data_IF_663937822166
#
_entry.id   IF_663937822166
#
_cell.length_a   1.000
_cell.length_b   1.000
_cell.length_c   1.000
_cell.angle_alpha   90.00
_cell.angle_beta   90.00
_cell.angle_gamma   90.00
#
_symmetry.space_group_name_H-M   'P 1'
#
loop_
_entity.id
_entity.type
_entity.pdbx_description
1 polymer ?
#
# COMPACT_ATOMS: atom_id res chain seq x y z
N UNK A 1 10.03 -0.24 -3.48
CA UNK A 1 9.37 0.95 -3.14
C UNK A 1 8.76 1.55 -4.94
N UNK A 2 10.49 1.96 -5.73
CA UNK A 2 10.18 2.12 -6.86
C UNK A 2 9.16 1.87 -7.99
N UNK A 3 9.34 0.00 -7.98
CA UNK A 3 8.43 -0.40 -8.97
C UNK A 3 6.73 -0.80 -8.65
N UNK A 4 6.32 -0.34 -6.97
CA UNK A 4 5.27 -0.84 -6.68
C UNK A 4 4.61 0.99 -7.09
N UNK A 5 5.03 2.03 -7.03
CA UNK A 5 4.61 3.08 -7.29
C UNK A 5 4.64 3.40 -9.14
N UNK A 6 5.42 2.40 -9.46
CA UNK A 6 5.86 2.97 -11.23
C UNK A 6 4.35 1.80 -11.49
N UNK A 7 3.80 0.70 -10.76
CA UNK A 7 2.85 0.10 -11.27
C UNK A 7 1.14 0.44 -11.20
N UNK A 8 1.05 0.65 -10.06
CA UNK A 8 -0.18 1.91 -9.95
C UNK A 8 -0.05 3.13 -10.67
N UNK A 9 0.77 3.65 -10.45
CA UNK A 9 0.71 4.93 -11.07
C UNK A 9 0.68 4.42 -12.91
N UNK A 10 1.53 3.82 -13.56
CA UNK A 10 0.94 3.52 -15.00
C UNK A 10 -0.14 3.31 -15.18
N UNK A 11 -1.25 2.48 -14.37
CA UNK A 11 -2.50 1.97 -14.78
C UNK A 11 -3.55 3.15 -14.36
N UNK A 12 -2.83 4.58 -13.31
CA UNK A 12 -4.19 5.80 -12.99
C UNK A 12 -3.70 6.66 -14.17
N UNK A 13 -2.46 6.64 -14.70
CA UNK A 13 -1.99 7.83 -15.62
C UNK A 13 -2.34 7.56 -16.74
N UNK A 14 -2.55 6.32 -17.22
CA UNK A 14 -2.70 5.83 -18.98
C UNK A 14 -4.58 5.54 -19.16
N UNK A 15 -4.98 4.85 -18.68
CA UNK A 15 -6.23 4.37 -18.70
C UNK A 15 -7.15 5.34 -18.44
N UNK A 16 -7.14 6.43 -17.72
CA UNK A 16 -8.12 7.42 -17.72
C UNK A 16 -8.08 8.67 -18.57
N UNK A 17 -6.65 8.94 -18.83
CA UNK A 17 -6.98 10.54 -19.36
C UNK A 17 -6.39 10.06 -21.13
N UNK A 18 -6.05 8.75 -21.73
CA UNK A 18 -6.02 8.57 -22.62
C UNK A 18 -7.31 8.12 -23.54
N UNK A 19 -8.48 7.58 -22.90
CA UNK A 19 -9.31 6.50 -22.82
C UNK A 19 -10.30 8.56 -23.46
N UNK A 20 -9.91 9.44 -22.80
CA UNK A 20 -10.80 10.69 -22.99
C UNK A 20 -10.23 11.44 -24.05
N UNK A 21 -8.91 11.32 -24.18
CA UNK A 21 -8.06 12.45 -25.24
C UNK A 21 -8.52 11.79 -25.94
N UNK A 22 -8.52 10.77 -26.46
CA UNK A 22 -9.00 10.14 -27.99
C UNK A 22 -10.60 10.16 -27.77
N UNK A 23 -11.41 9.99 -27.07
CA UNK A 23 -12.79 10.29 -27.40
C UNK A 23 -12.73 12.18 -27.74
N UNK A 24 -12.35 12.97 -27.16
CA UNK A 24 -12.09 14.60 -27.55
C UNK A 24 -11.49 14.74 -29.05
N UNK A 25 -10.65 13.46 -29.36
CA UNK A 25 -10.16 13.95 -30.36
C UNK A 25 -11.19 13.53 -32.25
N UNK A 26 -11.97 12.70 -31.38
CA UNK A 26 -12.86 12.28 -32.20
C UNK A 26 -13.99 13.00 -33.17
N UNK A 27 -14.18 13.83 -32.34
CA UNK A 27 -15.71 14.71 -32.58
C UNK A 27 -15.59 15.82 -33.31
N UNK A 28 -14.50 16.35 -33.64
CA UNK A 28 -14.54 17.60 -34.72
C UNK A 28 -15.10 17.70 -36.56
N UNK A 29 -15.92 17.28 -36.49
CA UNK A 29 -16.75 17.64 -37.91
C UNK A 29 -18.14 17.60 -38.39
N UNK A 30 -18.58 18.30 -38.69
CA UNK A 30 -20.15 18.56 -39.02
C UNK A 30 -20.63 17.61 -40.25
N UNK A 31 -22.18 17.19 -40.30
CA UNK A 31 -23.14 17.55 -41.33
C UNK A 31 -24.37 16.71 -41.04
N UNK A 32 -25.56 17.17 -41.84
CA UNK A 32 -26.39 17.04 -41.61
C UNK A 32 -27.53 15.59 -42.06
N UNK A 33 -26.74 14.29 -41.65
CA UNK A 33 -27.66 13.35 -41.33
C UNK A 33 -27.14 12.81 -39.86
N UNK A 34 -28.04 12.70 -39.14
CA UNK A 34 -27.29 13.49 -37.95
C UNK A 34 -26.82 11.99 -36.47
N UNK A 35 -27.47 11.06 -37.13
CA UNK A 35 -26.53 9.92 -36.14
C UNK A 35 -25.84 9.05 -36.48
N UNK A 36 -26.11 8.51 -37.77
CA UNK A 36 -25.05 7.09 -38.02
C UNK A 36 -24.09 8.12 -38.84
N UNK A 37 -23.66 9.07 -39.31
CA UNK A 37 -22.95 10.22 -39.87
C UNK A 37 -21.72 10.18 -38.82
N UNK A 38 -22.26 10.75 -37.78
CA UNK A 38 -21.43 11.05 -36.36
C UNK A 38 -20.81 9.72 -36.13
N UNK A 39 -21.91 9.04 -35.99
CA UNK A 39 -21.10 7.44 -35.52
C UNK A 39 -20.09 7.09 -36.62
N UNK A 40 -19.93 6.53 -37.54
CA UNK A 40 -19.25 6.03 -38.82
C UNK A 40 -17.84 7.38 -38.80
N UNK A 41 -18.19 8.75 -38.16
CA UNK A 41 -16.92 9.41 -38.00
C UNK A 41 -15.60 9.64 -36.63
N UNK A 42 -16.81 9.13 -35.48
CA UNK A 42 -16.15 8.96 -34.49
C UNK A 42 -15.83 8.00 -34.26
N UNK A 43 -16.08 6.69 -34.99
CA UNK A 43 -15.46 5.49 -35.15
C UNK A 43 -13.91 5.57 -35.98
N UNK A 44 -14.66 6.34 -37.37
CA UNK A 44 -12.97 6.60 -37.86
C UNK A 44 -11.87 6.93 -37.31
N UNK A 45 -12.07 8.28 -36.64
CA UNK A 45 -11.65 8.78 -35.83
C UNK A 45 -10.97 8.62 -34.68
N UNK A 46 -11.57 7.87 -33.78
CA UNK A 46 -10.96 6.87 -32.84
C UNK A 46 -9.90 5.82 -33.56
N UNK A 47 -10.30 5.48 -34.67
CA UNK A 47 -9.34 3.89 -35.09
C UNK A 47 -8.47 4.67 -35.81
N UNK A 48 -7.85 6.17 -35.98
CA UNK A 48 -7.22 6.16 -36.45
C UNK A 48 -6.10 7.19 -35.26
N UNK A 49 -6.46 6.98 -34.40
CA UNK A 49 -6.02 7.28 -32.76
C UNK A 49 -5.76 6.17 -32.17
N UNK A 50 -6.05 5.04 -32.42
CA UNK A 50 -5.87 3.38 -32.01
C UNK A 50 -5.82 2.42 -32.92
N UNK A 51 -4.40 2.57 -33.98
CA UNK A 51 -4.49 1.79 -35.28
C UNK A 51 -4.22 0.46 -34.84
N UNK A 52 -3.71 -0.16 -33.55
CA UNK A 52 -3.77 -1.16 -33.34
C UNK A 52 -4.80 -2.35 -32.67
N UNK A 53 -5.73 -1.34 -32.61
CA UNK A 53 -7.23 -1.80 -31.83
C UNK A 53 -8.19 -1.53 -32.86
N UNK A 54 -9.40 -2.33 -32.38
CA UNK A 54 -10.53 -2.42 -32.98
C UNK A 54 -11.72 -1.66 -31.88
N UNK A 55 -11.83 -0.36 -32.78
CA UNK A 55 -12.47 0.42 -32.64
C UNK A 55 -14.47 0.24 -32.49
N UNK A 56 -15.33 -0.17 -31.90
CA UNK A 56 -16.88 0.36 -32.25
C UNK A 56 -17.32 1.37 -31.44
N UNK A 57 -18.42 1.83 -31.96
CA UNK A 57 -19.35 2.94 -31.23
C UNK A 57 -20.68 2.50 -31.82
N UNK A 58 -21.42 2.10 -31.12
CA UNK A 58 -23.21 1.29 -31.27
C UNK A 58 -23.80 2.26 -31.47
N UNK A 59 -24.02 3.55 -31.53
CA UNK A 59 -24.54 4.64 -31.44
C UNK A 59 -24.18 6.34 -31.17
N UNK A 60 -24.75 7.08 -31.93
CA UNK A 60 -24.89 8.59 -31.86
C UNK A 60 -25.78 9.31 -32.18
N UNK A 61 -26.25 10.16 -30.99
CA UNK A 61 -26.88 11.16 -31.14
C UNK A 61 -26.76 12.56 -31.00
N UNK A 62 -27.18 13.71 -31.13
CA UNK A 62 -27.12 14.87 -31.14
C UNK A 62 -28.43 15.67 -30.19
N UNK A 63 -27.73 16.04 -29.11
CA UNK A 63 -28.83 16.23 -28.41
C UNK A 63 -28.58 17.90 -28.28
N UNK A 64 -29.76 18.90 -29.02
CA UNK A 64 -30.26 20.12 -29.16
C UNK A 64 -29.60 20.85 -27.57
N UNK A 65 -28.80 21.96 -27.72
CA UNK A 65 -28.31 22.61 -26.27
C UNK A 65 -27.43 22.00 -25.70
N UNK A 66 -27.38 20.68 -25.67
CA UNK A 66 -26.35 19.50 -24.33
C UNK A 66 -25.10 19.41 -25.82
N UNK A 67 -25.35 19.10 -26.66
CA UNK A 67 -24.20 18.67 -27.39
C UNK A 67 -24.19 17.01 -28.37
N UNK A 68 -23.15 16.54 -28.43
CA UNK A 68 -23.23 14.98 -29.05
C UNK A 68 -23.07 13.87 -27.73
N UNK A 69 -23.88 12.71 -27.88
CA UNK A 69 -23.98 11.73 -27.45
C UNK A 69 -23.65 10.18 -27.94
N UNK A 70 -22.06 10.13 -26.91
CA UNK A 70 -21.82 8.60 -28.08
C UNK A 70 -22.17 7.52 -27.82
N UNK A 71 -22.74 5.99 -27.48
CA UNK A 71 -23.19 5.48 -26.74
C UNK A 71 -22.78 3.89 -27.31
N UNK A 72 -22.48 2.93 -26.37
CA UNK A 72 -21.57 1.62 -26.39
C UNK A 72 -20.49 1.78 -27.46
N UNK A 73 -19.04 2.58 -26.85
CA UNK A 73 -17.95 2.61 -27.42
C UNK A 73 -16.95 1.43 -26.69
N UNK A 74 -16.62 1.08 -27.82
CA UNK A 74 -15.77 -0.19 -27.06
C UNK A 74 -14.20 -0.03 -27.75
N UNK A 75 -13.09 -0.65 -27.30
CA UNK A 75 -11.80 -0.45 -27.55
C UNK A 75 -11.17 -2.08 -27.41
N UNK A 76 -11.12 -2.79 -28.24
CA UNK A 76 -10.76 -4.11 -28.38
C UNK A 76 -9.10 -4.21 -28.92
N UNK A 77 -8.24 -5.23 -28.26
CA UNK A 77 -7.27 -5.63 -28.83
C UNK A 77 -7.03 -7.13 -29.37
N UNK A 78 -7.50 -7.24 -30.74
CA UNK A 78 -7.45 -8.75 -31.79
C UNK A 78 -6.35 -9.11 -31.20
N UNK A 79 -5.04 -9.23 -30.77
CA UNK A 79 -3.83 -9.79 -30.15
C UNK A 79 -3.96 -10.51 -29.04
N UNK A 80 -5.17 -10.09 -28.08
CA UNK A 80 -5.08 -10.43 -26.99
C UNK A 80 -5.81 -11.84 -27.12
N UNK A 81 -5.79 -12.85 -25.82
CA UNK A 81 -6.51 -13.28 -25.29
C UNK A 81 -8.19 -13.12 -26.04
N UNK A 82 -8.90 -14.09 -25.57
CA UNK A 82 -10.47 -13.65 -25.82
C UNK A 82 -10.95 -12.79 -24.55
N UNK A 83 -10.94 -13.35 -23.24
CA UNK A 83 -11.20 -13.02 -21.94
C UNK A 83 -10.31 -11.42 -21.81
N UNK A 84 -9.53 -10.87 -22.39
CA UNK A 84 -9.00 -9.69 -22.19
C UNK A 84 -8.88 -9.21 -23.41
N UNK A 85 -9.65 -9.33 -24.18
CA UNK A 85 -9.27 -8.74 -26.05
C UNK A 85 -10.21 -7.36 -25.60
N UNK A 86 -11.11 -6.82 -25.02
CA UNK A 86 -11.82 -5.77 -24.25
C UNK A 86 -11.21 -5.34 -23.74
N UNK A 87 -10.27 -3.96 -24.08
CA UNK A 87 -9.75 -3.24 -23.23
C UNK A 87 -10.81 -2.13 -22.28
N UNK A 88 -11.37 -1.93 -23.22
CA UNK A 88 -12.28 -0.58 -22.97
C UNK A 88 -13.85 -0.79 -23.08
N UNK A 89 -14.57 -0.67 -22.10
CA UNK A 89 -16.32 -0.53 -22.82
C UNK A 89 -16.84 0.81 -22.02
N UNK A 90 -17.24 1.63 -22.52
CA UNK A 90 -18.23 3.11 -22.25
C UNK A 90 -19.46 2.62 -22.78
N UNK A 91 -20.31 2.77 -21.70
CA UNK A 91 -21.86 2.99 -21.73
C UNK A 91 -22.03 3.67 -22.48
N UNK A 92 -21.51 5.43 -22.25
CA UNK A 92 -22.35 7.06 -22.37
C UNK A 92 -21.29 7.95 -22.63
N UNK A 93 -20.97 8.24 -23.40
CA UNK A 93 -19.70 9.66 -23.30
C UNK A 93 -20.82 11.03 -24.26
N UNK A 94 -20.49 11.68 -23.45
CA UNK A 94 -21.51 13.39 -23.53
C UNK A 94 -20.28 14.37 -23.66
N UNK A 95 -20.63 15.05 -24.77
CA UNK A 95 -19.34 15.84 -26.16
C UNK A 95 -19.94 16.78 -25.18
N UNK A 96 -20.28 18.05 -24.60
CA UNK A 96 -20.85 18.97 -24.44
C UNK A 96 -20.18 20.54 -25.64
N UNK A 97 -20.67 20.87 -26.45
CA UNK A 97 -19.89 21.40 -27.75
C UNK A 97 -21.46 22.17 -28.49
N UNK A 98 -21.43 23.28 -28.90
CA UNK A 98 -22.00 23.96 -29.75
C UNK A 98 -23.07 23.31 -31.00
N UNK A 99 -23.87 23.19 -30.62
CA UNK A 99 -25.04 22.27 -31.65
C UNK A 99 -26.09 23.24 -32.34
N UNK A 100 -25.68 24.63 -32.61
CA UNK A 100 -26.06 25.80 -33.51
C UNK A 100 -26.05 25.41 -34.93
N UNK A 101 -26.84 25.56 -35.58
CA UNK A 101 -26.58 25.56 -37.50
C UNK A 101 -25.51 26.04 -37.55
N UNK A 102 -25.20 27.23 -36.94
CA UNK A 102 -23.46 28.02 -37.46
C UNK A 102 -22.43 27.25 -36.92
N UNK A 103 -22.22 26.32 -35.80
CA UNK A 103 -21.34 25.68 -35.62
C UNK A 103 -21.41 23.96 -36.27
N UNK A 104 -22.47 23.86 -36.21
CA UNK A 104 -22.08 22.57 -37.40
C UNK A 104 -22.26 22.86 -38.71
N UNK A 105 -22.19 24.26 -39.70
CA UNK A 105 -22.05 24.26 -40.42
C UNK A 105 -20.50 24.74 -40.85
N UNK A 106 -19.78 25.36 -39.70
CA UNK A 106 -18.24 25.47 -39.54
C UNK A 106 -17.29 24.57 -39.57
N UNK A 107 -17.73 23.38 -39.28
CA UNK A 107 -17.03 22.03 -39.53
C UNK A 107 -15.79 22.00 -38.20
N UNK A 108 -16.07 22.52 -37.75
CA UNK A 108 -15.01 22.69 -36.19
C UNK A 108 -16.42 22.90 -35.05
N UNK A 109 -16.24 21.47 -34.31
CA UNK A 109 -16.56 21.37 -32.84
C UNK A 109 -15.87 21.89 -31.59
N UNK A 110 -16.04 22.76 -31.32
CA UNK A 110 -15.19 23.17 -30.11
C UNK A 110 -16.03 22.13 -28.80
N UNK A 111 -15.25 21.60 -28.37
CA UNK A 111 -15.76 20.76 -27.39
C UNK A 111 -15.27 21.63 -25.96
N UNK A 112 -16.05 21.84 -25.03
CA UNK A 112 -16.69 22.58 -23.77
C UNK A 112 -15.73 21.37 -22.87
N UNK A 113 -16.62 20.11 -22.61
CA UNK A 113 -16.19 19.36 -21.55
C UNK A 113 -16.42 18.20 -22.29
N UNK A 114 -15.79 16.71 -21.24
CA UNK A 114 -16.05 15.46 -21.84
C UNK A 114 -16.42 14.86 -20.65
N UNK A 115 -18.20 14.10 -20.33
CA UNK A 115 -17.97 13.35 -19.46
C UNK A 115 -18.59 11.96 -19.87
N UNK A 116 -17.59 11.26 -19.11
CA UNK A 116 -17.39 9.47 -19.33
C UNK A 116 -18.53 8.69 -18.33
N UNK A 117 -19.46 8.34 -18.35
CA UNK A 117 -20.38 7.39 -17.83
C UNK A 117 -20.45 5.57 -18.27
N UNK A 118 -20.09 5.02 -16.73
CA UNK A 118 -20.01 3.55 -16.61
C UNK A 118 -19.14 2.87 -17.57
N UNK A 119 -17.77 3.53 -17.66
CA UNK A 119 -17.03 3.03 -18.32
C UNK A 119 -16.38 1.69 -17.55
N UNK A 120 -15.73 0.80 -18.40
CA UNK A 120 -15.16 -0.62 -18.05
C UNK A 120 -13.77 -0.37 -18.61
N UNK A 121 -12.56 -0.34 -18.00
CA UNK A 121 -11.53 -0.64 -18.48
C UNK A 121 -10.89 -2.04 -17.75
N UNK A 122 -10.21 -2.91 -18.52
CA UNK A 122 -9.76 -4.08 -18.30
C UNK A 122 -8.18 -4.17 -18.07
N UNK A 123 -7.27 -3.69 -17.54
CA UNK A 123 -5.97 -3.89 -17.06
C UNK A 123 -5.54 -5.12 -17.05
N UNK A 124 -4.38 -5.68 -17.63
CA UNK A 124 -3.76 -6.65 -17.64
C UNK A 124 -2.27 -6.38 -17.58
N UNK A 125 -1.61 -7.26 -16.59
CA UNK A 125 0.01 -7.25 -16.34
C UNK A 125 0.29 -8.25 -16.53
N UNK A 126 1.48 -8.25 -17.90
CA UNK A 126 1.67 -9.84 -17.76
C UNK A 126 2.67 -10.17 -17.45
N UNK A 127 3.06 -11.76 -17.29
CA UNK A 127 3.97 -12.32 -16.65
C UNK A 127 5.56 -11.75 -16.89
N UNK A 128 5.92 -10.85 -17.91
CA UNK A 128 6.92 -10.37 -18.19
C UNK A 128 7.02 -8.59 -17.64
N UNK A 129 5.83 -7.96 -16.65
CA UNK A 129 5.50 -6.62 -16.23
C UNK A 129 5.16 -5.79 -17.04
N UNK A 130 4.72 -6.13 -17.92
CA UNK A 130 4.03 -5.12 -19.38
C UNK A 130 2.78 -5.36 -19.03
N UNK A 131 2.22 -4.36 -19.52
CA UNK A 131 0.78 -4.05 -18.98
C UNK A 131 0.00 -3.27 -20.67
N UNK A 132 -0.99 -4.06 -20.99
CA UNK A 132 -2.55 -4.09 -21.93
C UNK A 132 -2.39 -2.43 -21.84
N UNK A 133 -2.60 -1.53 -21.32
CA UNK A 133 -2.90 -0.49 -21.63
C UNK A 133 -1.90 0.25 -21.80
N UNK A 134 -0.50 0.33 -22.04
CA UNK A 134 0.56 1.18 -22.40
C UNK A 134 -0.14 1.53 -23.98
N UNK A 135 -0.48 0.46 -25.06
CA UNK A 135 -1.29 0.43 -26.06
C UNK A 135 -2.27 1.72 -26.08
N UNK A 136 -2.88 2.07 -25.28
CA UNK A 136 -4.23 2.88 -24.85
C UNK A 136 -3.45 4.19 -25.03
N UNK A 137 -2.28 4.31 -24.96
CA UNK A 137 -0.86 5.80 -25.01
C UNK A 137 -0.60 5.83 -26.24
N UNK A 138 -2.25 6.58 -26.97
CA UNK A 138 -2.60 7.54 -27.74
C UNK A 138 -1.21 8.34 -28.14
N UNK A 139 -1.35 9.00 -29.10
CA UNK A 139 -0.09 10.08 -29.79
C UNK A 139 -0.67 11.56 -29.08
N UNK A 140 -0.43 12.09 -27.60
CA UNK A 140 -1.03 13.24 -27.40
C UNK A 140 -1.37 14.21 -29.02
N UNK A 141 -1.61 14.73 -29.39
CA UNK A 141 -2.00 15.58 -30.41
C UNK A 141 -2.38 16.92 -29.16
N UNK A 142 -1.66 18.01 -29.48
CA UNK A 142 -1.23 19.27 -28.74
C UNK A 142 -2.69 19.78 -28.76
N UNK A 143 -4.08 19.77 -28.78
CA UNK A 143 -4.96 20.08 -28.57
C UNK A 143 -5.02 21.11 -27.29
N UNK A 144 -5.93 21.82 -26.92
CA UNK A 144 -6.13 22.73 -25.94
C UNK A 144 -6.78 21.39 -24.99
N UNK A 145 -6.34 21.30 -23.57
CA UNK A 145 -7.26 20.26 -22.91
C UNK A 145 -8.52 20.66 -22.37
N UNK A 146 -9.63 19.89 -22.37
CA UNK A 146 -10.65 20.49 -21.67
C UNK A 146 -11.08 19.48 -20.56
N UNK A 147 -12.13 20.11 -19.70
CA UNK A 147 -12.25 19.54 -18.96
C UNK A 147 -13.15 17.97 -18.73
N UNK A 148 -12.82 16.96 -18.10
CA UNK A 148 -13.31 15.80 -18.11
C UNK A 148 -13.72 15.08 -16.77
N UNK A 149 -14.46 14.31 -17.14
CA UNK A 149 -15.20 13.50 -16.00
C UNK A 149 -15.84 12.38 -16.60
N UNK A 150 -14.99 11.17 -15.23
CA UNK A 150 -16.04 9.91 -15.10
C UNK A 150 -16.89 9.71 -14.40
N UNK A 151 -17.62 9.09 -14.78
CA UNK A 151 -18.69 8.72 -13.36
C UNK A 151 -19.05 7.39 -13.60
N UNK A 152 -19.18 6.80 -12.09
CA UNK A 152 -19.56 5.66 -12.08
C UNK A 152 -18.76 4.05 -13.11
N UNK A 153 -17.75 4.40 -13.10
CA UNK A 153 -16.41 3.71 -13.76
C UNK A 153 -15.98 2.34 -13.08
N UNK A 154 -15.60 1.46 -13.71
CA UNK A 154 -15.06 -0.06 -13.30
C UNK A 154 -13.53 -0.35 -13.34
N UNK A 155 -12.56 -0.95 -12.96
CA UNK A 155 -11.49 -1.35 -13.38
C UNK A 155 -10.93 -2.26 -12.60
N UNK A 156 -11.10 -3.66 -13.97
CA UNK A 156 -10.69 -4.82 -13.79
C UNK A 156 -9.01 -4.79 -14.34
N UNK A 157 -8.57 -5.27 -12.69
CA UNK A 157 -7.23 -5.23 -12.85
C UNK A 157 -6.70 -7.01 -12.63
N UNK A 158 -6.17 -7.44 -13.66
CA UNK A 158 -5.65 -8.71 -13.82
C UNK A 158 -4.19 -8.53 -13.37
N UNK A 159 -3.31 -9.11 -12.82
CA UNK A 159 -1.78 -9.42 -12.61
C UNK A 159 -1.70 -10.45 -12.92
N UNK A 160 -1.05 -11.13 -14.10
CA UNK A 160 -0.56 -12.57 -14.52
C UNK A 160 0.11 -13.07 -13.48
N UNK A 161 1.37 -12.21 -13.23
CA UNK A 161 2.48 -12.35 -12.39
C UNK A 161 2.00 -12.50 -11.12
N UNK A 162 1.51 -12.11 -10.40
CA UNK A 162 0.69 -12.45 -9.39
C UNK A 162 -0.60 -12.87 -8.58
N UNK A 163 -0.83 -13.98 -10.13
CA UNK A 163 -2.16 -14.76 -10.13
C UNK A 163 -3.30 -13.85 -9.21
N UNK A 164 -2.88 -12.71 -9.38
CA UNK A 164 -4.38 -12.11 -8.54
C UNK A 164 -5.25 -10.78 -9.89
N UNK A 165 -6.31 -10.26 -9.00
CA UNK A 165 -7.13 -9.95 -10.16
C UNK A 165 -8.08 -9.10 -8.72
N UNK A 166 -8.19 -8.09 -9.23
CA UNK A 166 -8.64 -6.80 -8.37
C UNK A 166 -9.68 -6.18 -9.26
N UNK A 167 -10.34 -5.70 -8.46
CA UNK A 167 -11.84 -4.51 -9.13
C UNK A 167 -12.17 -3.55 -8.18
N UNK A 168 -11.94 -2.45 -9.40
CA UNK A 168 -12.34 -1.02 -8.26
C UNK A 168 -13.77 -0.53 -9.02
N UNK A 169 -14.79 -0.35 -7.96
CA UNK A 169 -16.18 -0.04 -8.58
C UNK A 169 -16.02 1.64 -8.18
N UNK A 170 -16.99 2.21 -8.79
CA UNK A 170 -17.93 3.22 -8.68
C UNK A 170 -16.38 4.24 -8.45
N UNK A 171 -15.97 4.32 -9.85
CA UNK A 171 -15.00 4.99 -9.56
C UNK A 171 -14.86 5.90 -10.76
N UNK A 172 -14.53 7.63 -9.78
CA UNK A 172 -14.78 8.83 -9.44
C UNK A 172 -13.73 9.31 -10.88
N UNK A 173 -13.57 10.36 -11.72
CA UNK A 173 -12.64 10.89 -11.76
C UNK A 173 -12.90 12.21 -12.52
N UNK A 174 -12.31 13.31 -12.18
CA UNK A 174 -12.60 14.57 -12.28
C UNK A 174 -11.01 15.12 -12.47
N UNK A 175 -10.88 15.78 -14.31
CA UNK A 175 -9.75 16.69 -14.49
C UNK A 175 -10.12 17.66 -14.84
N UNK A 176 -9.75 18.69 -14.49
CA UNK A 176 -9.95 20.16 -14.31
C UNK A 176 -8.68 20.67 -14.99
N UNK A 177 -8.57 21.68 -16.28
CA UNK A 177 -7.19 22.19 -16.58
C UNK A 177 -7.37 23.44 -15.59
N UNK A 178 -6.29 23.70 -15.23
CA UNK A 178 -6.08 25.28 -14.91
C UNK A 178 -5.24 26.47 -15.29
N UNK A 179 -4.94 27.17 -14.70
CA UNK A 179 -4.03 28.14 -15.49
C UNK A 179 -2.41 27.30 -15.80
N UNK A 180 -1.50 27.95 -16.89
CA UNK A 180 -0.07 27.63 -17.17
C UNK A 180 -0.12 26.13 -17.37
N UNK A 181 -1.25 25.18 -18.09
CA UNK A 181 -1.15 24.02 -18.34
C UNK A 181 -0.81 22.75 -17.48
N UNK A 182 -1.73 23.47 -16.00
CA UNK A 182 -1.76 22.46 -15.35
C UNK A 182 -2.87 22.01 -15.03
N UNK A 183 -3.31 20.13 -14.88
CA UNK A 183 -4.53 19.62 -14.75
C UNK A 183 -4.63 19.45 -13.13
N UNK A 184 -5.63 19.46 -12.87
CA UNK A 184 -6.24 19.31 -11.64
C UNK A 184 -7.02 18.00 -11.30
N UNK A 185 -6.46 17.29 -10.66
CA UNK A 185 -6.73 15.47 -10.88
C UNK A 185 -7.53 15.68 -9.62
N UNK A 186 -8.75 14.72 -9.31
CA UNK A 186 -9.43 14.11 -8.16
C UNK A 186 -10.23 12.97 -8.63
N UNK A 187 -10.03 12.07 -7.91
CA UNK A 187 -10.52 11.02 -8.15
C UNK A 187 -10.72 10.19 -6.70
N UNK A 188 -11.74 8.84 -7.16
CA UNK A 188 -12.30 8.05 -5.94
C UNK A 188 -12.87 6.63 -6.66
N UNK A 189 -12.79 5.79 -5.75
CA UNK A 189 -13.32 4.22 -6.30
C UNK A 189 -13.31 3.65 -4.88
N UNK A 190 -14.07 2.49 -5.24
CA UNK A 190 -13.87 1.34 -3.67
C UNK A 190 -13.87 0.14 -4.66
N UNK A 191 -13.20 -0.79 -3.61
CA UNK A 191 -12.34 -1.45 -3.80
C UNK A 191 -12.75 -3.51 -3.54
N UNK A 192 -12.10 -4.13 -3.83
CA UNK A 192 -12.45 -5.63 -3.34
C UNK A 192 -11.70 -5.50 -1.80
N UNK A 193 -10.86 -4.66 -1.50
CA UNK A 193 -9.45 -5.26 -0.53
C UNK A 193 -9.51 -4.14 0.57
N UNK A 194 -10.52 -2.98 0.08
CA UNK A 194 -10.45 -1.73 0.82
C UNK A 194 -11.70 -1.08 0.67
N UNK A 195 -12.63 -0.48 1.50
CA UNK A 195 -13.75 0.23 1.06
C UNK A 195 -13.24 1.41 0.95
N UNK A 196 -12.89 2.27 0.82
CA UNK A 196 -12.56 3.84 -0.85
C UNK A 196 -11.11 4.17 -0.16
N UNK A 197 -10.83 4.19 -1.65
CA UNK A 197 -9.43 5.08 -2.38
C UNK A 197 -9.97 6.90 -3.14
N UNK A 198 -8.72 7.03 -2.61
CA UNK A 198 -9.01 8.86 -3.36
C UNK A 198 -7.58 8.98 -3.50
N UNK A 199 -7.42 10.07 -4.68
CA UNK A 199 -6.24 10.72 -4.98
C UNK A 199 -7.10 12.60 -5.42
N UNK A 200 -6.16 13.07 -5.13
CA UNK A 200 -6.43 14.28 -5.72
C UNK A 200 -5.14 14.81 -5.45
N UNK A 201 -4.87 15.87 -6.52
CA UNK A 201 -3.41 16.65 -6.91
C UNK A 201 -3.21 17.59 -7.90
N UNK A 202 -2.37 18.06 -8.55
CA UNK A 202 -2.01 18.36 -10.31
C UNK A 202 -0.80 17.74 -10.76
N UNK A 203 -1.23 17.62 -11.73
CA UNK A 203 -0.47 16.96 -13.47
C UNK A 203 0.01 18.35 -14.49
N UNK A 204 1.24 18.56 -14.62
CA UNK A 204 1.62 19.45 -15.82
C UNK A 204 1.80 18.17 -16.90
N UNK A 205 1.20 18.34 -17.87
CA UNK A 205 0.91 17.54 -18.63
C UNK A 205 2.10 17.33 -19.56
N UNK A 206 2.72 18.97 -20.38
CA UNK A 206 3.78 19.04 -21.15
C UNK A 206 5.26 18.83 -20.47
N UNK A 207 5.26 18.88 -18.82
CA UNK A 207 6.69 18.33 -18.28
C UNK A 207 6.42 16.95 -17.84
N UNK A 208 5.33 16.57 -17.55
CA UNK A 208 5.22 14.84 -17.00
C UNK A 208 5.10 15.45 -15.59
N UNK A 209 5.32 16.36 -15.05
CA UNK A 209 5.35 16.97 -13.57
C UNK A 209 4.18 16.41 -12.60
N UNK A 210 4.26 16.15 -11.67
CA UNK A 210 3.21 16.01 -10.83
C UNK A 210 3.49 15.93 -9.26
N UNK A 211 2.32 16.38 -8.12
CA UNK A 211 1.97 16.56 -6.97
C UNK A 211 0.94 15.69 -6.72
N UNK A 212 0.43 15.09 -6.09
CA UNK A 212 -0.82 14.20 -5.72
C UNK A 212 -0.41 13.57 -4.49
N UNK A 213 -1.63 13.47 -4.01
CA UNK A 213 -1.46 12.86 -2.39
C UNK A 213 -3.43 11.90 -2.73
N UNK A 214 -3.31 10.85 -1.74
CA UNK A 214 -4.27 9.86 -1.77
C UNK A 214 -4.31 9.65 -0.53
N UNK A 215 -5.52 8.83 -0.44
CA UNK A 215 -5.90 7.76 0.57
C UNK A 215 -6.48 6.69 0.28
N UNK A 216 -6.47 5.60 0.85
CA UNK A 216 -7.23 3.86 1.06
C UNK A 216 -7.60 3.71 2.52
N UNK A 217 -8.59 3.62 2.38
CA UNK A 217 -9.49 3.31 4.01
C UNK A 217 -9.79 2.03 3.85
N UNK A 218 -9.65 1.53 5.24
CA UNK A 218 -10.17 0.30 5.55
C UNK A 218 -9.49 -1.11 4.68
N UNK A 219 -8.43 -0.77 4.72
CA UNK A 219 -7.69 -1.97 3.52
C UNK A 219 -7.89 -3.29 4.69
N UNK A 220 -8.72 -4.30 4.40
CA UNK A 220 -9.13 -5.31 5.50
C UNK A 220 -7.24 -6.26 5.50
N UNK A 221 -6.41 -6.16 6.22
CA UNK A 221 -5.07 -7.05 6.49
C UNK A 221 -5.67 -9.20 6.77
N UNK A 222 -6.10 -9.40 5.30
CA UNK A 222 -6.70 -10.42 5.18
C UNK A 222 -5.16 -11.46 4.95
N UNK A 223 -4.97 -12.89 4.77
CA UNK A 223 -4.15 -13.50 4.11
C UNK A 223 -3.17 -13.38 2.60
N UNK A 224 -4.79 -12.64 1.56
CA UNK A 224 -4.91 -12.69 0.39
C UNK A 224 -4.23 -11.37 0.20
N UNK A 225 -4.12 -10.26 1.48
CA UNK A 225 -3.40 -9.10 0.88
C UNK A 225 -1.60 -9.57 1.16
N UNK A 226 -1.30 -9.86 2.59
CA UNK A 226 -0.21 -10.34 2.82
C UNK A 226 0.53 -11.15 1.68
N UNK A 227 0.03 -11.78 0.90
CA UNK A 227 0.52 -12.65 -0.24
C UNK A 227 0.81 -11.58 -1.68
N UNK A 228 -0.13 -11.00 -1.55
CA UNK A 228 0.03 -10.04 -2.30
C UNK A 228 1.21 -9.21 -2.14
N UNK A 229 1.39 -8.53 -0.90
CA UNK A 229 2.80 -7.98 -0.96
C UNK A 229 3.58 -8.53 -0.51
N UNK A 230 3.90 -10.15 -0.32
CA UNK A 230 5.04 -10.74 -0.31
C UNK A 230 5.42 -11.16 -1.68
N UNK A 231 4.31 -11.32 -2.48
CA UNK A 231 5.07 -11.80 -3.63
C UNK A 231 5.51 -10.32 -4.75
N UNK A 232 5.07 -9.60 -4.35
CA UNK A 232 5.74 -8.29 -4.72
C UNK A 232 7.01 -7.73 -3.76
N UNK A 233 7.44 -8.04 -2.72
CA UNK A 233 8.07 -8.06 -2.40
C UNK A 233 9.36 -8.88 -2.74
N UNK A 234 9.13 -10.44 -3.21
CA UNK A 234 9.98 -11.05 -3.54
C UNK A 234 10.37 -10.23 -5.09
N UNK A 235 9.92 -9.86 -5.94
CA UNK A 235 10.07 -9.29 -6.83
C UNK A 235 11.44 -8.09 -6.99
N UNK A 236 11.53 -6.77 -6.03
CA UNK A 236 11.75 -5.96 -5.43
C UNK A 236 13.24 -6.46 -4.76
N UNK A 237 12.93 -7.17 -4.32
CA UNK A 237 14.12 -7.31 -2.82
C UNK A 237 14.84 -8.61 -2.98
N UNK A 238 14.24 -9.50 -2.38
CA UNK A 238 14.53 -10.89 -2.18
C UNK A 238 13.78 -12.13 -2.02
N UNK A 239 13.65 -13.48 -2.28
CA UNK A 239 13.09 -14.94 -1.60
C UNK A 239 12.91 -14.59 -0.42
N UNK A 240 14.32 -13.71 0.54
CA UNK A 240 13.92 -14.27 2.06
C UNK A 240 13.30 -13.34 2.70
N UNK A 241 12.88 -11.92 2.29
CA UNK A 241 12.41 -11.32 2.69
C UNK A 241 11.07 -11.37 2.18
N UNK A 242 10.46 -12.16 1.14
CA UNK A 242 9.16 -12.30 0.77
C UNK A 242 8.87 -13.49 1.42
N UNK A 243 9.72 -14.56 2.38
CA UNK A 243 9.45 -15.73 2.91
C UNK A 243 9.23 -15.03 4.50
N UNK A 244 9.81 -13.53 5.07
CA UNK A 244 9.78 -13.31 6.23
C UNK A 244 8.32 -12.20 6.40
N UNK A 245 7.94 -11.71 5.21
CA UNK A 245 6.84 -11.17 4.87
C UNK A 245 5.47 -12.00 4.91
N UNK A 246 5.95 -13.45 4.32
CA UNK A 246 4.80 -14.50 4.24
C UNK A 246 4.50 -15.00 5.86
N UNK A 247 6.23 -15.33 6.19
CA UNK A 247 5.75 -15.57 7.94
C UNK A 247 4.98 -14.96 8.86
N UNK A 248 5.61 -13.62 9.00
CA UNK A 248 5.42 -12.68 10.05
C UNK A 248 3.75 -11.69 9.32
N UNK A 249 3.35 -11.99 8.51
CA UNK A 249 2.26 -11.09 7.76
C UNK A 249 0.78 -12.11 8.02
N UNK A 250 0.82 -13.47 8.02
CA UNK A 250 -0.08 -14.59 7.84
C UNK A 250 -0.47 -14.70 9.35
N UNK A 251 0.18 -14.00 9.93
CA UNK A 251 -0.55 -14.29 11.75
C UNK A 251 -1.59 -12.78 11.88
N UNK A 252 -1.39 -11.89 11.11
CA UNK A 252 -1.96 -10.03 11.62
C UNK A 252 -3.16 -10.25 10.36
N UNK A 253 -4.10 -9.74 11.18
CA UNK A 253 -6.07 -9.27 10.97
C UNK A 253 -6.17 -7.85 11.27
N UNK A 254 -6.57 -7.26 10.98
CA UNK A 254 -7.10 -5.97 11.17
C UNK A 254 -7.42 -5.28 10.32
N UNK A 255 -7.27 -3.49 10.20
CA UNK A 255 -7.65 -2.76 9.31
C UNK A 255 -6.70 -1.82 9.05
N UNK A 256 -6.35 -1.07 8.19
CA UNK A 256 -5.15 -0.12 8.22
C UNK A 256 -5.59 0.77 6.89
N UNK A 257 -5.59 1.65 7.13
CA UNK A 257 -6.09 3.18 6.53
C UNK A 257 -4.34 3.64 5.95
N UNK A 258 -4.10 3.80 4.70
CA UNK A 258 -2.77 4.61 3.79
C UNK A 258 -3.26 6.06 3.26
N UNK A 259 -2.31 6.67 3.82
CA UNK A 259 -2.13 8.37 3.40
C UNK A 259 -1.10 7.90 1.83
N UNK A 260 -0.99 8.65 1.33
CA UNK A 260 0.32 9.12 0.34
C UNK A 260 0.38 10.25 -0.22
N UNK A 261 1.92 10.93 -0.43
CA UNK A 261 1.84 11.58 -1.80
C UNK A 261 3.20 11.39 -2.11
N UNK A 262 3.18 11.51 -3.71
CA UNK A 262 3.97 11.18 -4.10
C UNK A 262 3.85 12.86 -5.47
N UNK A 263 5.27 13.23 -5.21
CA UNK A 263 6.00 14.11 -6.19
C UNK A 263 7.11 13.95 -7.04
N UNK A 264 6.82 14.49 -8.61
CA UNK A 264 8.01 14.22 -9.21
C UNK A 264 7.97 14.30 -11.15
N UNK A 265 8.26 13.25 -11.60
CA UNK A 265 8.14 13.72 -13.28
C UNK A 265 7.86 12.32 -13.43
N UNK A 266 6.67 12.26 -14.34
CA UNK A 266 6.24 10.74 -15.30
C UNK A 266 6.70 10.62 -16.15
N UNK A 267 8.18 11.29 -16.65
CA UNK A 267 9.67 10.82 -17.35
C UNK A 267 10.60 10.63 -16.53
N UNK A 268 10.80 10.16 -15.24
CA UNK A 268 11.51 9.56 -14.63
C UNK A 268 10.85 10.00 -13.21
N UNK A 269 10.36 8.67 -13.10
CA UNK A 269 9.64 7.90 -12.10
C UNK A 269 10.76 7.35 -11.01
N UNK A 270 11.65 7.35 -11.10
CA UNK A 270 12.89 7.02 -10.29
C UNK A 270 13.32 7.98 -9.26
N UNK A 271 12.97 9.11 -9.78
CA UNK A 271 13.48 10.62 -8.82
C UNK A 271 11.96 10.89 -8.04
N UNK A 272 10.73 10.14 -7.79
CA UNK A 272 9.35 10.78 -7.47
C UNK A 272 9.99 10.22 -5.96
N UNK A 273 9.62 11.81 -5.37
CA UNK A 273 9.18 11.29 -3.52
C UNK A 273 8.42 11.27 -3.49
N UNK A 274 8.37 9.93 -2.47
CA UNK A 274 7.23 9.07 -2.03
C UNK A 274 7.32 8.98 -0.41
N UNK A 275 6.03 9.85 0.16
CA UNK A 275 5.49 9.18 1.17
C UNK A 275 4.53 8.53 1.85
N UNK A 276 4.48 7.34 2.42
CA UNK A 276 3.49 6.72 2.49
C UNK A 276 3.09 6.88 4.27
N UNK A 277 1.94 7.28 4.59
CA UNK A 277 1.67 6.52 6.21
C UNK A 277 0.17 5.83 6.46
N UNK A 278 0.84 5.02 7.35
CA UNK A 278 -0.19 3.70 7.39
C UNK A 278 -0.37 3.49 8.99
N UNK A 279 -1.80 3.32 8.79
CA UNK A 279 -2.33 3.60 10.43
C UNK A 279 -3.05 1.91 10.78
N UNK A 280 -2.95 1.24 11.72
CA UNK A 280 -3.49 0.14 11.65
C UNK A 280 -4.33 0.32 13.32
N UNK A 281 -5.82 0.07 13.53
CA UNK A 281 -6.21 -0.16 14.41
C UNK A 281 -7.21 -1.39 14.58
N UNK A 282 -7.65 -1.70 16.16
CA UNK A 282 -7.89 -2.84 16.24
C UNK A 282 -7.64 -3.69 15.37
N UNK A 283 -5.82 -4.03 15.31
CA UNK A 283 -5.47 -5.35 15.12
C UNK A 283 -5.67 -6.41 15.88
N UNK A 284 -5.39 -7.82 15.67
CA UNK A 284 -4.90 -8.92 15.89
C UNK A 284 -3.86 -9.52 15.74
N UNK A 285 -2.72 -9.93 16.23
CA UNK A 285 -1.34 -10.89 16.00
C UNK A 285 -1.59 -12.43 16.66
N UNK A 286 -1.56 -13.25 15.81
CA UNK A 286 -1.51 -14.24 16.10
C UNK A 286 -0.58 -15.55 15.48
N UNK A 287 0.79 -16.05 16.00
CA UNK A 287 1.26 -16.91 14.91
C UNK A 287 2.21 -17.61 16.45
N UNK A 288 2.70 -19.00 15.06
CA UNK A 288 3.28 -20.31 15.98
C UNK A 288 4.91 -19.39 16.55
N UNK A 289 5.26 -18.42 15.90
CA UNK A 289 6.18 -17.72 16.66
C UNK A 289 6.20 -16.77 18.04
N UNK A 290 4.93 -16.39 18.24
CA UNK A 290 4.87 -16.01 19.45
C UNK A 290 4.14 -17.00 20.51
N UNK A 291 4.16 -17.30 21.80
CA UNK A 291 3.52 -17.82 22.58
C UNK A 291 2.51 -17.57 23.00
N UNK A 292 2.08 -16.14 23.15
CA UNK A 292 1.00 -15.45 23.25
C UNK A 292 -0.08 -14.52 22.01
N UNK A 293 -1.07 -14.74 21.88
CA UNK A 293 -1.98 -13.59 21.01
C UNK A 293 -1.71 -12.03 21.32
N UNK A 294 -1.34 -11.46 20.23
CA UNK A 294 -1.63 -9.85 20.49
C UNK A 294 -3.01 -9.17 20.01
N UNK A 295 -3.65 -8.56 21.17
CA UNK A 295 -4.65 -8.09 20.76
C UNK A 295 -4.70 -6.45 20.79
N UNK A 296 -5.94 -5.92 20.13
CA UNK A 296 -5.99 -4.32 19.86
C UNK A 296 -4.69 -3.50 19.72
N UNK A 297 -4.40 -4.14 19.03
CA UNK A 297 -3.25 -3.30 18.01
C UNK A 297 -3.49 -2.26 17.26
N UNK A 298 -3.16 -1.23 17.85
CA UNK A 298 -2.86 0.03 17.13
C UNK A 298 -1.45 0.44 16.77
N UNK A 299 -0.89 0.93 15.67
CA UNK A 299 0.23 1.42 15.20
C UNK A 299 0.10 2.35 14.10
N UNK A 300 1.22 3.01 14.19
CA UNK A 300 0.98 4.53 13.14
C UNK A 300 2.72 4.31 12.69
N UNK A 301 2.72 3.78 11.25
CA UNK A 301 3.94 3.78 10.53
C UNK A 301 4.37 5.08 9.31
N UNK A 302 5.65 5.79 9.25
CA UNK A 302 5.36 6.55 8.38
C UNK A 302 6.73 5.84 7.24
N UNK A 303 7.07 5.93 6.17
CA UNK A 303 7.84 5.26 4.92
C UNK A 303 7.84 6.29 3.74
N UNK A 304 9.15 6.08 3.71
CA UNK A 304 9.53 7.14 2.74
C UNK A 304 11.04 6.80 2.01
N UNK A 305 11.51 6.92 0.83
CA UNK A 305 12.83 6.54 0.73
C UNK A 305 13.86 6.82 1.67
N UNK A 306 13.97 6.96 3.07
CA UNK A 306 15.08 7.39 3.87
C UNK A 306 14.59 5.87 4.51
N UNK A 307 13.49 4.73 4.70
CA UNK A 307 13.08 4.03 5.45
C UNK A 307 11.97 4.11 6.18
N UNK A 308 11.69 3.27 7.47
CA UNK A 308 10.53 3.54 7.66
C UNK A 308 10.67 4.01 9.30
N UNK A 309 9.45 4.55 9.69
CA UNK A 309 9.54 4.71 11.22
C UNK A 309 8.14 4.27 12.05
N UNK A 310 8.29 3.52 12.83
CA UNK A 310 6.76 3.70 13.83
C UNK A 310 6.80 4.40 14.72
N UNK A 311 5.88 5.03 14.35
CA UNK A 311 5.90 6.25 15.47
C UNK A 311 5.21 6.06 16.95
N UNK A 312 4.31 4.74 17.12
CA UNK A 312 3.79 4.06 18.09
C UNK A 312 3.24 2.91 17.85
N UNK A 313 3.14 1.79 18.70
CA UNK A 313 2.70 0.03 18.76
C UNK A 313 2.34 0.47 20.07
N UNK A 314 0.65 -0.12 19.62
CA UNK A 314 0.14 -0.42 21.41
C UNK A 314 -0.48 -1.86 20.99
N UNK A 315 -0.32 -2.50 22.20
CA UNK A 315 -0.86 -3.78 21.94
C UNK A 315 -1.16 -4.63 23.42
N UNK A 316 -1.80 -5.28 23.52
CA UNK A 316 -2.61 -6.37 24.56
C UNK A 316 -1.74 -7.48 24.33
N UNK A 317 -2.09 -8.47 25.97
CA UNK A 317 -1.16 -10.28 25.65
C UNK A 317 -1.62 -10.04 27.24
N UNK A 318 -3.09 -11.05 27.29
CA UNK A 318 -3.44 -10.85 28.48
C UNK A 318 -4.02 -9.51 29.16
N UNK A 319 -3.44 -9.46 30.53
CA UNK A 319 -3.23 -8.27 31.47
C UNK A 319 -2.11 -7.51 31.00
N UNK A 320 -0.83 -7.88 30.14
CA UNK A 320 0.04 -6.98 29.85
C UNK A 320 -0.20 -5.74 28.37
N UNK A 321 0.48 -4.81 28.97
CA UNK A 321 0.18 -3.67 28.10
C UNK A 321 1.40 -4.03 27.19
N UNK A 322 2.03 -3.83 25.73
CA UNK A 322 2.91 -3.30 24.91
C UNK A 322 2.53 -1.90 24.58
N UNK A 323 4.01 -1.94 24.36
CA UNK A 323 4.76 -0.66 23.55
C UNK A 323 5.62 -0.84 23.02
N UNK A 324 5.67 -0.16 21.41
CA UNK A 324 6.66 0.26 20.64
C UNK A 324 7.08 1.18 19.65
N UNK A 325 8.16 1.45 19.45
CA UNK A 325 8.31 2.56 18.71
C UNK A 325 9.94 2.53 18.02
N UNK A 326 10.03 2.67 16.93
CA UNK A 326 11.38 2.22 15.77
C UNK A 326 11.47 2.90 14.76
N UNK A 327 12.71 2.74 14.43
CA UNK A 327 13.13 3.08 13.34
C UNK A 327 13.79 2.12 12.40
N UNK A 328 13.86 2.41 11.31
CA UNK A 328 14.97 1.95 9.97
C UNK A 328 15.10 2.58 9.15
N UNK A 329 16.53 2.74 9.17
CA UNK A 329 17.15 4.08 8.45
C UNK A 329 18.13 3.29 6.90
N UNK A 330 16.97 3.32 5.82
CA UNK A 330 17.22 2.58 4.57
C UNK A 330 16.18 1.59 4.25
N UNK A 331 16.55 0.77 3.15
CA UNK A 331 16.02 -0.50 2.98
C UNK A 331 17.25 -1.53 2.35
N UNK A 332 18.21 -1.77 3.03
CA UNK A 332 19.10 -2.85 2.86
C UNK A 332 18.46 -3.51 3.96
N UNK A 333 19.23 -4.90 3.89
CA UNK A 333 19.34 -6.12 4.56
C UNK A 333 20.24 -5.76 6.20
N UNK A 334 20.77 -4.92 6.16
CA UNK A 334 21.85 -4.17 6.64
C UNK A 334 21.72 -2.62 6.96
N UNK A 335 20.73 -2.01 6.58
CA UNK A 335 20.31 -1.01 7.25
C UNK A 335 20.04 -0.25 8.86
N UNK A 336 20.68 0.57 9.30
CA UNK A 336 20.90 0.59 10.63
C UNK A 336 19.29 0.62 11.31
N UNK A 337 19.01 0.68 12.48
CA UNK A 337 17.98 0.82 13.34
C UNK A 337 18.33 1.08 14.54
N UNK A 338 16.98 1.77 14.89
CA UNK A 338 16.19 2.05 16.79
C UNK A 338 15.30 0.91 16.93
N UNK A 339 14.95 0.35 17.79
CA UNK A 339 13.86 -0.36 18.30
C UNK A 339 13.80 -0.18 19.64
N UNK A 340 12.41 0.47 19.89
CA UNK A 340 12.41 0.07 21.67
C UNK A 340 10.89 -0.26 21.93
N UNK A 341 10.99 -1.01 22.95
CA UNK A 341 9.32 -2.06 23.15
C UNK A 341 9.71 -2.29 24.53
N UNK A 342 8.50 -1.83 25.31
CA UNK A 342 8.37 -1.25 26.77
C UNK A 342 7.13 -2.73 26.74
N UNK A 343 6.47 -3.36 28.33
CA UNK A 343 5.75 -4.44 28.20
C UNK A 343 5.27 -3.94 29.93
N UNK A 344 4.39 -3.56 30.28
CA UNK A 344 3.75 -3.51 31.36
C UNK A 344 2.98 -4.72 32.09
N UNK A 345 3.19 -5.22 33.34
CA UNK A 345 2.37 -6.50 33.84
C UNK A 345 2.61 -7.72 32.88
N UNK A 346 3.70 -7.86 32.46
CA UNK A 346 3.76 -8.91 31.46
C UNK A 346 4.35 -10.19 32.44
N UNK A 347 3.57 -11.25 32.13
CA UNK A 347 3.41 -12.84 32.43
C UNK A 347 4.61 -13.15 31.74
N UNK A 348 5.46 -13.93 32.86
CA UNK A 348 6.47 -14.86 32.27
C UNK A 348 6.24 -15.88 32.40
N UNK A 349 6.76 -16.93 31.50
CA UNK A 349 6.85 -18.46 31.89
C UNK A 349 7.70 -19.18 31.23
N UNK A 350 7.25 -20.40 30.85
CA UNK A 350 8.47 -21.35 30.41
C UNK A 350 8.41 -21.40 28.82
N UNK A 351 7.45 -20.82 28.65
CA UNK A 351 7.00 -20.22 27.05
C UNK A 351 8.05 -19.24 26.16
N UNK A 352 7.86 -18.54 26.78
CA UNK A 352 9.31 -17.84 26.48
C UNK A 352 10.33 -18.25 26.11
N UNK A 353 10.78 -19.19 26.68
CA UNK A 353 11.97 -20.07 26.35
C UNK A 353 12.42 -19.98 24.74
N UNK A 354 11.27 -20.39 24.28
CA UNK A 354 11.15 -20.45 22.49
C UNK A 354 11.63 -18.75 21.69
N UNK A 355 11.17 -17.55 22.29
CA UNK A 355 11.76 -16.24 21.67
C UNK A 355 13.16 -16.20 22.15
N UNK A 356 13.96 -16.64 22.84
CA UNK A 356 15.21 -16.65 22.94
C UNK A 356 16.46 -16.92 22.33
N UNK A 357 17.47 -16.15 22.03
CA UNK A 357 18.44 -16.84 21.63
C UNK A 357 19.33 -18.05 22.04
N UNK A 358 19.93 -18.42 21.34
CA UNK A 358 20.00 -19.88 21.73
C UNK A 358 21.03 -20.14 23.05
N UNK A 359 22.23 -18.58 22.89
CA UNK A 359 22.83 -18.80 24.10
C UNK A 359 21.78 -18.20 25.69
N UNK A 360 21.17 -17.76 25.34
CA UNK A 360 20.04 -17.17 26.79
C UNK A 360 19.30 -17.85 26.98
N UNK A 361 18.69 -19.66 26.08
CA UNK A 361 17.89 -20.36 25.98
C UNK A 361 18.17 -21.55 27.34
N UNK A 362 19.76 -21.45 27.26
CA UNK A 362 20.34 -22.64 28.42
C UNK A 362 20.41 -21.90 29.76
N UNK A 363 20.30 -20.34 29.91
CA UNK A 363 20.14 -19.45 31.09
C UNK A 363 19.09 -19.82 31.55
N UNK A 364 17.65 -19.32 30.80
CA UNK A 364 16.58 -19.51 31.12
C UNK A 364 16.02 -20.88 31.73
N UNK A 365 16.68 -21.89 31.15
CA UNK A 365 16.56 -23.46 31.34
C UNK A 365 17.00 -23.48 32.81
N UNK A 366 17.97 -23.35 33.11
CA UNK A 366 18.74 -23.20 34.48
C UNK A 366 17.84 -22.41 35.67
N UNK A 367 17.36 -21.15 35.35
CA UNK A 367 16.60 -20.56 36.20
C UNK A 367 14.85 -20.46 36.39
N UNK A 368 14.67 -21.13 35.17
CA UNK A 368 12.76 -21.31 35.28
C UNK A 368 12.35 -20.08 35.94
N UNK A 369 12.40 -18.76 35.07
CA UNK A 369 12.06 -17.73 35.73
C UNK A 369 10.25 -17.54 35.71
N UNK A 370 9.56 -17.46 36.22
CA UNK A 370 8.46 -17.13 35.89
C UNK A 370 7.93 -15.92 36.98
N UNK A 371 6.41 -15.17 36.28
CA UNK A 371 5.26 -14.18 37.14
C UNK A 371 5.53 -12.98 36.45
N UNK A 372 4.99 -12.30 37.23
CA UNK A 372 4.94 -10.46 36.55
C UNK A 372 5.88 -10.04 36.62
N UNK A 373 6.09 -9.08 35.09
CA UNK A 373 7.48 -8.22 35.41
C UNK A 373 7.25 -7.01 34.55
N UNK A 374 7.92 -6.17 34.37
CA UNK A 374 7.68 -4.81 33.10
C UNK A 374 9.19 -4.90 32.61
N UNK A 375 8.86 -4.77 31.25
CA UNK A 375 10.25 -4.67 30.36
C UNK A 375 10.25 -3.37 29.66
N UNK A 376 11.94 -3.20 29.66
CA UNK A 376 12.50 -2.03 28.96
C UNK A 376 13.20 -2.90 27.55
N UNK A 377 13.18 -2.87 26.66
CA UNK A 377 14.15 -3.64 25.23
C UNK A 377 14.43 -2.22 24.58
N UNK A 378 15.79 -2.28 24.50
CA UNK A 378 16.00 -1.09 23.63
C UNK A 378 17.26 -2.22 22.58
N UNK A 379 17.04 -1.86 20.96
CA UNK A 379 17.99 -2.46 20.25
C UNK A 379 17.94 -1.62 19.22
N UNK A 380 19.63 -1.38 19.44
CA UNK A 380 20.37 -0.34 18.41
C UNK A 380 20.55 -1.66 17.00
N UNK A 381 21.31 -0.91 16.29
CA UNK A 381 21.95 -1.82 14.98
C UNK A 381 22.89 -0.66 14.50
N UNK A 382 23.99 -0.40 14.40
CA UNK A 382 25.29 0.57 13.67
C UNK A 382 25.84 -0.33 13.44
N UNK A 383 26.52 -0.04 11.87
CA UNK A 383 27.67 -0.31 10.91
C UNK A 383 26.79 -2.07 11.08
N UNK A 384 26.62 -3.23 11.28
CA UNK A 384 26.05 -4.30 11.15
C UNK A 384 25.96 -4.63 12.52
N UNK A 385 26.51 -4.17 13.47
CA UNK A 385 26.64 -4.63 14.97
C UNK A 385 25.11 -4.42 15.78
N UNK A 386 24.70 -5.13 16.51
CA UNK A 386 23.46 -5.07 17.36
C UNK A 386 24.33 -5.17 18.77
N UNK A 387 23.38 -3.98 19.46
CA UNK A 387 23.57 -3.49 20.79
C UNK A 387 21.99 -3.95 21.70
N UNK A 388 22.42 -4.62 22.00
CA UNK A 388 20.89 -5.07 22.98
C UNK A 388 20.95 -4.20 24.73
N UNK A 389 19.98 -3.65 24.87
CA UNK A 389 19.93 -2.59 26.31
C UNK A 389 18.58 -3.15 26.72
N UNK A 390 18.42 -4.46 27.98
CA UNK A 390 17.41 -4.84 28.37
C UNK A 390 17.37 -4.33 29.67
N UNK A 391 16.07 -3.89 30.41
CA UNK A 391 15.89 -3.96 31.40
C UNK A 391 14.40 -4.70 32.11
N UNK A 392 14.32 -5.26 33.42
CA UNK A 392 13.67 -6.06 33.42
C UNK A 392 13.31 -5.65 34.94
N UNK A 393 11.75 -5.03 35.14
CA UNK A 393 11.60 -5.12 36.92
C UNK A 393 10.56 -6.06 37.30
N UNK A 394 10.94 -6.96 38.19
CA UNK A 394 10.42 -7.93 38.67
C UNK A 394 9.06 -7.20 39.71
N UNK A 395 8.05 -7.59 39.29
CA UNK A 395 7.16 -6.85 40.11
C UNK A 395 6.38 -8.11 41.64
N UNK A 396 6.65 -9.46 40.62
CA UNK A 396 6.12 -10.41 41.61
C UNK A 396 6.72 -12.02 40.96
N UNK A 397 7.82 -12.09 40.55
CA UNK A 397 8.45 -13.12 39.94
C UNK A 397 9.03 -14.31 41.14
N UNK A 398 9.20 -15.39 40.12
CA UNK A 398 9.65 -16.65 41.30
C UNK A 398 10.84 -17.08 40.20
N UNK A 399 11.80 -17.51 40.78
CA UNK A 399 12.76 -18.38 39.61
C UNK A 399 13.43 -19.38 40.74
N UNK A 400 13.75 -20.49 40.37
CA UNK A 400 14.56 -21.49 40.68
C UNK A 400 15.91 -22.00 39.95
N UNK A 401 17.32 -21.90 40.59
CA UNK A 401 18.41 -22.08 40.25
C UNK A 401 18.33 -23.66 39.91
N UNK A 402 18.90 -24.28 38.93
CA UNK A 402 19.22 -26.14 38.90
C UNK A 402 20.29 -26.60 40.12
N UNK A 403 21.23 -25.85 40.51
CA UNK A 403 22.04 -25.70 41.60
C UNK A 403 21.32 -25.24 43.09
N UNK A 404 20.53 -24.70 43.10
CA UNK A 404 19.76 -24.61 44.49
C UNK A 404 18.11 -24.99 44.62
N UNK A 405 18.21 -25.80 45.62
CA UNK A 405 17.00 -26.68 45.82
C UNK A 405 16.02 -25.56 46.31
N UNK A 406 15.73 -24.76 46.42
CA UNK A 406 14.35 -24.02 46.81
C UNK A 406 14.09 -23.05 45.61
N UNK A 407 12.83 -22.43 45.80
CA UNK A 407 12.76 -21.82 44.56
C UNK A 407 12.35 -20.47 45.73
N UNK A 408 13.01 -19.37 44.67
CA UNK A 408 12.82 -18.40 44.91
C UNK A 408 11.53 -17.40 44.73
N UNK A 409 10.43 -17.11 45.74
CA UNK A 409 9.18 -16.81 45.52
C UNK A 409 8.89 -14.81 45.66
N UNK A 410 8.10 -14.47 45.36
CA UNK A 410 7.69 -13.20 45.54
C UNK A 410 8.89 -12.00 45.38
N UNK A 411 9.46 -12.34 44.23
CA UNK A 411 11.23 -11.93 43.49
C UNK A 411 10.58 -10.96 43.23
N UNK A 412 11.36 -9.68 43.91
CA UNK A 412 11.03 -8.14 42.79
C UNK A 412 12.66 -7.56 43.21
N UNK A 413 12.55 -6.37 42.45
CA UNK A 413 13.89 -5.79 42.03
C UNK A 413 14.33 -5.64 40.18
N UNK A 414 15.54 -5.41 39.91
CA UNK A 414 15.91 -5.39 38.40
C UNK A 414 16.65 -6.48 38.04
N UNK A 415 16.43 -6.73 36.51
CA UNK A 415 17.98 -7.11 35.80
C UNK A 415 18.17 -6.09 35.17
N UNK A 416 19.74 -5.75 34.61
CA UNK A 416 19.72 -5.14 33.13
C UNK A 416 20.74 -5.80 32.54
N UNK A 417 20.52 -5.80 31.15
CA UNK A 417 21.36 -6.35 30.29
C UNK A 417 22.13 -5.20 29.20
N UNK A 418 23.34 -4.54 29.53
CA UNK A 418 23.69 -3.53 28.68
C UNK A 418 25.45 -4.06 28.29
N UNK A 419 25.49 -3.95 27.01
CA UNK A 419 27.09 -4.42 26.66
C UNK A 419 27.37 -5.62 26.83
N UNK A 420 26.51 -6.66 27.05
CA UNK A 420 26.74 -8.17 27.04
C UNK A 420 26.96 -8.58 28.98
N UNK A 421 26.85 -7.27 29.95
CA UNK A 421 27.01 -7.56 30.86
C UNK A 421 25.46 -7.10 31.54
N UNK A 422 25.61 -8.27 32.58
CA UNK A 422 24.04 -8.28 33.43
C UNK A 422 24.60 -8.41 35.01
N UNK A 423 23.29 -7.10 35.04
CA UNK A 423 23.67 -6.72 36.06
C UNK A 423 22.33 -7.22 37.34
N UNK A 424 22.39 -7.50 38.08
CA UNK A 424 21.02 -8.45 38.71
C UNK A 424 21.09 -7.60 40.44
N UNK A 425 19.70 -7.25 40.63
CA UNK A 425 19.64 -6.78 42.17
C UNK A 425 17.81 -7.39 42.66
N UNK A 426 17.89 -8.42 43.07
CA UNK A 426 16.44 -9.52 43.31
C UNK A 426 16.64 -8.97 45.26
N UNK A 427 15.32 -9.25 45.21
CA UNK A 427 15.05 -9.52 46.77
C UNK A 427 13.46 -10.39 46.50
N UNK A 428 13.66 -11.64 47.30
CA UNK A 428 12.65 -12.57 47.87
C UNK A 428 12.66 -13.68 48.56
N UNK A 429 11.92 -14.88 48.78
CA UNK A 429 11.75 -15.33 50.04
C UNK A 429 11.98 -16.61 49.48
N UNK A 430 12.73 -17.47 50.06
CA UNK A 430 12.77 -19.08 49.84
C UNK A 430 12.48 -19.78 51.05
N UNK A 431 11.91 -20.90 51.04
CA UNK A 431 11.10 -21.14 52.25
C UNK A 431 10.61 -20.13 53.24
N UNK A 432 10.62 -19.24 53.17
CA UNK A 432 9.65 -17.96 53.90
C UNK A 432 10.98 -17.34 54.70
N UNK A 433 12.02 -17.61 54.31
CA UNK A 433 13.03 -16.59 54.53
C UNK A 433 13.53 -15.42 53.68
N UNK A 434 14.02 -14.37 53.89
CA UNK A 434 14.26 -13.34 52.72
C UNK A 434 15.45 -13.78 52.22
N UNK A 435 15.45 -13.72 51.18
CA UNK A 435 16.85 -13.85 50.15
C UNK A 435 16.83 -12.96 49.06
N UNK A 436 18.28 -12.12 49.33
CA UNK A 436 18.60 -11.59 48.03
C UNK A 436 19.75 -11.67 47.24
N UNK A 437 19.47 -11.33 46.24
CA UNK A 437 20.41 -11.90 45.00
C UNK A 437 20.87 -10.34 44.30
N UNK A 438 22.10 -10.25 44.64
CA UNK A 438 23.03 -9.14 44.01
C UNK A 438 24.37 -9.91 43.00
N UNK A 439 24.43 -9.27 41.93
CA UNK A 439 25.78 -9.40 41.09
C UNK A 439 25.73 -9.08 39.57
N UNK A 440 26.97 -8.95 39.42
CA UNK A 440 27.10 -8.51 37.90
C UNK A 440 27.85 -9.28 37.35
N UNK A 441 27.93 -9.91 36.10
CA UNK A 441 28.53 -10.80 35.50
C UNK A 441 28.46 -10.21 33.73
N UNK A 442 29.71 -10.68 32.79
CA UNK A 442 29.88 -10.16 31.48
C UNK A 442 29.77 -11.52 30.95
N UNK A 443 28.80 -11.89 29.96
CA UNK A 443 28.89 -12.91 28.68
C UNK A 443 30.51 -12.93 27.57
N UNK A 444 31.44 -13.67 28.24
CA UNK A 444 32.68 -14.16 27.46
C UNK A 444 31.95 -14.64 26.25
N UNK A 445 32.74 -14.46 25.32
CA UNK A 445 32.60 -15.50 23.92
C UNK A 445 33.10 -16.63 24.13
N UNK A 446 33.88 -17.09 25.08
CA UNK A 446 34.37 -18.28 25.09
C UNK A 446 33.80 -18.82 26.28
N UNK A 447 32.34 -19.29 27.05
CA UNK A 447 31.40 -20.20 28.06
C UNK A 447 30.68 -19.05 28.66
#
# INVERSE_FOLDING_TARGET
LNRFSDTLWTVVRWAVPVTVAAVIAAVAIGSNRLGEEVRIRAEARLAREFPDLVVQVQGASVVSGEGLVLRGVSLTDPKMPQQWRQLVWIDEVRLACGTTLTDLSAGTLKIASVRVRRAVVHVVRHHQGTWNISRLAGHAGGGTMVPVSVEDGTLLVDDLRLQARTTLRRVQVDLQPEANDTVAVRGSADGDLFDRASVQGRVVPATGGFDLTGAVESIDVAPRLTHLVAAEAESIASAERAADVRRFGSGLRGRIDLGWRAAGSLRDLGATQTTVAARLESGRYEHASLPFPLRDISAAFVADRTGVRCERLEAHTGSALLRGSGRLAGWSGDADFDLLIEAERLVVDRQWEGLLPDTWKVQWSRLLPAGEVDLRAQFTRRAGAIDPKVSVRCRNASLTHYRFPYRVDRTVGTVVVDGGAVAIHLTGQAGGRPVHIEGTFRSTPQG
#
